data_IF_197925018945
#
_entry.id   IF_197925018945
#
_cell.length_a   1.000
_cell.length_b   1.000
_cell.length_c   1.000
_cell.angle_alpha   90.00
_cell.angle_beta   90.00
_cell.angle_gamma   90.00
#
_symmetry.space_group_name_H-M   'P 1'
#
loop_
_entity.id
_entity.type
_entity.pdbx_description
1 polymer ?
#
# COMPACT_ATOMS: atom_id res chain seq x y z
N UNK A 1 -12.11 2.83 -15.62
CA UNK A 1 -12.12 4.11 -13.94
C UNK A 1 -10.44 4.09 -14.02
N UNK A 2 -10.60 5.50 -13.58
CA UNK A 2 -8.89 5.78 -12.85
C UNK A 2 -8.83 4.87 -12.01
N UNK A 3 -7.97 4.57 -11.61
CA UNK A 3 -7.36 3.94 -10.40
C UNK A 3 -5.92 4.77 -9.32
N UNK A 4 -5.84 5.25 -8.17
CA UNK A 4 -4.94 5.90 -8.13
C UNK A 4 -4.54 4.82 -6.62
N UNK A 5 -2.71 4.43 -6.96
CA UNK A 5 -2.18 3.36 -6.54
C UNK A 5 -1.06 4.34 -5.72
N UNK A 6 -1.40 5.04 -4.42
CA UNK A 6 -0.66 5.45 -3.21
C UNK A 6 0.54 4.42 -2.99
N UNK A 7 1.53 4.85 -2.86
CA UNK A 7 2.87 4.22 -3.00
C UNK A 7 3.26 3.26 -3.83
N UNK A 8 2.45 3.45 -5.50
CA UNK A 8 2.85 2.82 -6.29
C UNK A 8 4.33 2.65 -6.93
N UNK A 9 5.13 3.34 -6.51
CA UNK A 9 6.74 3.02 -6.69
C UNK A 9 7.08 1.95 -5.84
N UNK A 10 6.52 1.14 -4.76
CA UNK A 10 6.94 0.21 -4.22
C UNK A 10 6.66 -1.21 -5.20
N UNK A 11 7.23 -2.46 -4.53
CA UNK A 11 7.24 -3.87 -5.66
C UNK A 11 5.40 -4.22 -5.43
N UNK A 12 4.80 -4.10 -4.94
CA UNK A 12 3.13 -4.19 -4.25
C UNK A 12 2.51 -3.12 -5.20
N UNK A 13 2.71 -1.77 -5.48
CA UNK A 13 2.15 -1.23 -6.45
C UNK A 13 2.63 -1.06 -7.60
N UNK A 14 3.48 -1.65 -8.08
CA UNK A 14 4.35 -1.67 -8.94
C UNK A 14 3.37 -3.39 -10.18
N UNK A 15 3.32 -3.97 -8.84
CA UNK A 15 2.68 -5.27 -9.47
C UNK A 15 1.36 -5.61 -9.78
N UNK A 16 0.45 -4.15 -8.44
CA UNK A 16 -0.64 -4.22 -9.25
C UNK A 16 -0.70 -2.82 -10.36
N UNK A 17 0.29 -1.67 -10.82
CA UNK A 17 -0.02 -1.18 -11.85
C UNK A 17 -0.13 -1.32 -12.83
N UNK A 18 1.23 -2.92 -13.41
CA UNK A 18 1.11 -3.60 -14.85
C UNK A 18 0.24 -4.57 -14.74
N UNK A 19 -0.59 -5.14 -14.18
CA UNK A 19 -1.86 -5.77 -14.27
C UNK A 19 -3.01 -5.21 -14.46
N UNK A 20 -3.56 -4.19 -13.99
CA UNK A 20 -4.46 -3.25 -13.98
C UNK A 20 -4.67 -2.45 -15.17
N UNK A 21 -3.35 -1.65 -15.29
CA UNK A 21 -3.25 -1.02 -16.63
C UNK A 21 -3.89 -1.30 -18.08
N UNK A 22 -3.90 -2.59 -17.67
CA UNK A 22 -4.44 -3.45 -19.48
C UNK A 22 -5.66 -2.78 -19.80
N UNK A 23 -6.30 -2.59 -18.47
CA UNK A 23 -8.14 -2.48 -18.85
C UNK A 23 -7.92 -0.88 -17.73
N UNK A 24 -7.67 -0.75 -17.48
CA UNK A 24 -7.77 0.52 -16.25
C UNK A 24 -6.52 1.83 -16.53
N UNK A 25 -7.32 2.95 -16.11
CA UNK A 25 -6.54 3.76 -15.97
C UNK A 25 -5.54 3.91 -15.16
N UNK A 26 -4.58 3.73 -14.72
CA UNK A 26 -3.86 3.77 -13.39
C UNK A 26 -2.47 4.96 -13.31
N UNK A 27 -2.80 5.91 -12.20
CA UNK A 27 -2.33 6.62 -11.51
C UNK A 27 -0.84 6.36 -10.55
N UNK A 28 -0.03 6.07 -10.45
CA UNK A 28 1.03 5.98 -9.76
C UNK A 28 1.23 7.08 -8.86
N UNK A 29 0.98 7.05 -7.45
CA UNK A 29 1.18 8.08 -6.54
C UNK A 29 2.10 7.60 -5.67
N UNK A 30 2.94 9.03 -5.40
CA UNK A 30 4.21 8.89 -4.89
C UNK A 30 4.36 10.46 -3.63
N UNK A 31 4.64 10.27 -2.43
CA UNK A 31 5.58 11.83 -2.45
C UNK A 31 6.14 12.78 -2.92
N UNK A 32 6.72 11.82 -4.14
CA UNK A 32 7.51 12.66 -5.13
C UNK A 32 7.08 12.48 -6.14
N UNK A 33 6.60 13.52 -6.81
CA UNK A 33 5.69 13.41 -8.18
C UNK A 33 7.04 12.78 -9.33
N UNK A 34 8.04 14.00 -9.52
CA UNK A 34 8.85 13.01 -10.63
C UNK A 34 9.11 11.87 -10.36
N UNK A 35 9.54 10.21 -9.27
CA UNK A 35 9.46 9.29 -8.56
C UNK A 35 8.21 8.76 -9.19
N UNK A 36 7.09 9.44 -9.10
CA UNK A 36 5.70 8.58 -9.66
C UNK A 36 6.18 8.54 -11.44
N UNK A 37 6.02 10.24 -11.59
CA UNK A 37 6.31 10.26 -13.30
C UNK A 37 7.68 9.13 -13.52
N UNK A 38 8.57 9.16 -13.11
CA UNK A 38 9.62 8.08 -13.74
C UNK A 38 9.33 6.92 -13.48
N UNK A 39 8.48 6.34 -12.33
CA UNK A 39 8.32 4.91 -12.58
C UNK A 39 6.97 4.41 -13.62
N UNK A 40 6.14 5.97 -13.43
CA UNK A 40 5.06 5.48 -14.82
C UNK A 40 5.17 5.02 -16.38
N UNK A 41 6.84 5.70 -16.48
CA UNK A 41 7.71 5.74 -17.78
C UNK A 41 8.53 4.07 -18.08
N UNK A 42 8.52 3.77 -16.65
CA UNK A 42 9.16 2.45 -16.52
C UNK A 42 8.50 1.39 -16.85
N UNK A 43 7.35 1.30 -16.08
CA UNK A 43 5.89 0.45 -16.18
C UNK A 43 5.45 0.32 -17.78
N UNK A 44 5.62 1.76 -18.18
CA UNK A 44 4.84 1.94 -19.82
C UNK A 44 5.85 0.90 -20.67
N UNK A 45 7.24 0.97 -20.55
CA UNK A 45 8.34 0.62 -21.59
C UNK A 45 8.06 -1.14 -20.46
N UNK A 46 8.06 -1.61 -19.79
CA UNK A 46 7.95 -2.84 -19.36
C UNK A 46 6.94 -3.52 -19.98
N UNK A 47 5.78 -2.85 -20.08
CA UNK A 47 5.11 -3.78 -20.62
C UNK A 47 4.69 -3.51 -22.24
N UNK A 48 5.09 -2.20 -23.42
CA UNK A 48 5.89 -2.63 -24.72
C UNK A 48 6.52 -3.79 -24.90
N UNK A 49 7.64 -4.07 -24.03
CA UNK A 49 8.82 -5.18 -23.65
C UNK A 49 8.39 -6.20 -23.93
N UNK A 50 6.95 -6.62 -23.64
CA UNK A 50 6.03 -7.75 -23.77
C UNK A 50 5.00 -7.64 -24.69
N UNK A 51 5.04 -6.58 -25.58
CA UNK A 51 3.90 -6.79 -26.32
C UNK A 51 2.63 -6.45 -26.25
N UNK A 52 2.51 -5.30 -24.90
CA UNK A 52 1.09 -4.69 -24.03
C UNK A 52 1.62 -3.91 -23.88
N UNK A 53 -0.14 -3.07 -23.95
CA UNK A 53 -0.09 -1.89 -23.72
C UNK A 53 -0.48 -1.73 -22.41
N UNK A 54 -0.41 -0.85 -21.46
CA UNK A 54 -1.43 -0.13 -20.78
C UNK A 54 -1.20 1.98 -20.13
N UNK A 55 -2.38 1.99 -19.33
CA UNK A 55 -2.27 3.53 -19.20
C UNK A 55 -1.86 4.05 -18.11
N UNK A 56 -0.81 4.69 -17.79
CA UNK A 56 0.06 4.98 -16.87
C UNK A 56 0.27 6.19 -16.67
N UNK A 57 0.05 7.54 -15.63
CA UNK A 57 0.00 8.54 -15.09
C UNK A 57 1.01 8.89 -14.09
N UNK A 58 2.17 9.52 -13.60
CA UNK A 58 2.85 9.30 -12.62
C UNK A 58 2.48 11.11 -11.63
N UNK A 59 2.03 11.29 -10.68
CA UNK A 59 1.51 12.08 -9.91
C UNK A 59 1.80 12.34 -8.42
N UNK A 60 1.74 12.95 -7.30
CA UNK A 60 1.59 13.15 -6.03
C UNK A 60 0.59 12.27 -5.80
N UNK A 61 0.89 12.02 -4.43
CA UNK A 61 -0.42 11.40 -3.81
C UNK A 61 -1.83 12.02 -3.72
N UNK A 62 -1.54 13.08 -3.09
CA UNK A 62 -2.75 13.97 -3.13
C UNK A 62 -3.65 14.25 -4.35
N UNK A 63 -3.02 14.73 -5.18
CA UNK A 63 -3.29 14.89 -7.17
C UNK A 63 -3.64 13.62 -7.87
N UNK A 64 -2.99 12.08 -7.46
CA UNK A 64 -3.73 10.94 -7.84
C UNK A 64 -5.03 10.93 -7.03
N UNK A 65 -4.76 10.76 -5.92
CA UNK A 65 -6.25 10.26 -4.73
C UNK A 65 -7.20 11.25 -5.45
N UNK A 66 -7.16 12.77 -5.76
CA UNK A 66 -8.37 13.71 -6.07
C UNK A 66 -8.92 13.36 -7.21
N UNK A 67 -8.07 12.17 -8.55
CA UNK A 67 -8.24 12.35 -10.33
C UNK A 67 -8.90 11.16 -10.17
N UNK A 68 -8.70 9.84 -8.95
CA UNK A 68 -9.50 8.54 -9.29
C UNK A 68 -10.85 8.39 -9.04
N UNK A 69 -11.10 7.63 -9.29
CA UNK A 69 -12.46 6.92 -9.11
C UNK A 69 -12.37 5.49 -7.68
N UNK A 70 -10.85 4.59 -7.40
CA UNK A 70 -10.61 4.21 -6.80
C UNK A 70 -9.22 4.13 -5.88
N UNK A 71 -9.07 4.52 -5.08
CA UNK A 71 -7.70 4.79 -4.57
C UNK A 71 -7.08 3.31 -3.61
N UNK A 72 -6.38 2.87 -4.31
CA UNK A 72 -5.28 1.68 -3.59
C UNK A 72 -3.69 2.30 -2.90
N UNK A 73 -4.14 2.08 -1.17
CA UNK A 73 -3.17 2.19 -0.49
C UNK A 73 -2.05 1.04 -0.42
N UNK A 74 -0.58 1.34 -1.22
CA UNK A 74 0.56 0.43 -1.15
C UNK A 74 0.85 1.11 -0.61
N UNK A 75 1.16 1.16 0.84
CA UNK A 75 2.20 1.75 1.55
C UNK A 75 2.89 0.78 2.73
N UNK A 76 3.70 1.28 3.46
CA UNK A 76 3.93 0.51 4.60
C UNK A 76 2.80 1.19 5.91
N UNK A 77 2.68 0.50 6.82
CA UNK A 77 1.37 0.75 7.79
C UNK A 77 2.38 1.93 8.59
N UNK A 78 3.56 2.06 8.78
CA UNK A 78 3.59 3.29 9.33
C UNK A 78 3.58 4.75 8.81
N UNK A 79 3.71 4.80 7.38
CA UNK A 79 2.76 5.86 6.31
C UNK A 79 1.32 6.02 6.59
N UNK A 80 0.60 5.26 7.01
CA UNK A 80 -0.73 5.86 6.34
C UNK A 80 -1.76 6.86 7.16
N UNK A 81 -1.15 6.61 8.12
CA UNK A 81 -1.49 8.08 9.39
C UNK A 81 -1.68 9.37 8.49
N UNK A 82 -0.37 9.50 8.44
CA UNK A 82 0.36 10.40 7.62
C UNK A 82 -0.18 10.52 5.93
N UNK A 83 -0.53 9.36 5.11
CA UNK A 83 -1.22 9.32 3.49
C UNK A 83 -2.53 9.77 3.89
N UNK A 84 -3.50 9.25 4.55
CA UNK A 84 -4.51 9.38 4.87
C UNK A 84 -5.09 10.82 5.05
N UNK A 85 -4.22 11.44 5.69
CA UNK A 85 -4.11 12.88 6.36
C UNK A 85 -4.06 14.07 5.34
N UNK A 86 -2.85 13.79 4.33
CA UNK A 86 -2.54 13.97 3.08
C UNK A 86 -4.02 13.81 2.38
N UNK A 87 -4.75 12.74 1.69
CA UNK A 87 -5.99 12.98 0.82
C UNK A 87 -7.31 12.89 1.42
N UNK A 88 -7.62 12.98 2.66
CA UNK A 88 -9.06 13.12 3.42
C UNK A 88 -9.39 14.53 2.55
N UNK A 89 -8.92 16.09 2.56
CA UNK A 89 -8.77 16.97 1.86
C UNK A 89 -9.54 16.66 0.54
N UNK A 90 -9.12 15.78 0.31
CA UNK A 90 -9.63 15.36 -1.47
C UNK A 90 -10.24 14.22 -1.97
N UNK A 91 -10.66 13.30 -0.94
CA UNK A 91 -11.61 12.45 -1.03
C UNK A 91 -13.08 12.59 -1.61
N UNK A 92 -13.67 11.91 -2.20
CA UNK A 92 -15.38 12.04 -2.57
C UNK A 92 -15.62 10.65 -2.50
N UNK A 93 -17.02 10.88 -2.97
CA UNK A 93 -17.79 9.38 -3.01
C UNK A 93 -16.88 8.34 -4.03
N UNK A 94 -15.76 7.67 -3.32
CA UNK A 94 -14.63 6.53 -4.27
C UNK A 94 -14.13 5.55 -2.99
N UNK A 95 -14.05 4.26 -3.68
CA UNK A 95 -13.69 3.46 -3.03
C UNK A 95 -12.08 3.37 -2.39
N UNK A 96 -12.16 2.89 -1.09
CA UNK A 96 -10.54 2.98 -0.81
C UNK A 96 -10.68 1.67 -0.90
N UNK A 97 -8.73 1.24 -1.06
CA UNK A 97 -8.81 -0.21 -0.85
C UNK A 97 -7.63 -0.44 0.04
N UNK A 98 -7.37 -1.22 0.73
CA UNK A 98 -6.45 -1.46 1.61
C UNK A 98 -5.40 -2.66 1.31
N UNK A 99 -4.34 -2.50 1.17
CA UNK A 99 -3.19 -3.87 1.09
C UNK A 99 -2.33 -3.89 2.36
N UNK A 100 -2.29 -2.90 3.12
CA UNK A 100 -1.69 -2.73 3.97
C UNK A 100 -1.99 -3.52 5.07
N UNK A 101 -0.43 -4.18 5.29
CA UNK A 101 -0.26 -5.28 6.85
C UNK A 101 0.44 -4.18 7.63
N UNK A 102 0.31 -4.49 9.15
CA UNK A 102 1.15 -3.94 9.77
C UNK A 102 1.91 -4.63 10.56
N UNK A 103 3.10 -4.51 10.03
CA UNK A 103 4.36 -5.15 9.50
C UNK A 103 5.53 -3.65 9.61
N UNK A 104 6.40 -4.05 10.59
CA UNK A 104 7.64 -3.17 10.80
C UNK A 104 8.81 -3.86 10.56
N UNK A 105 9.70 -3.22 9.46
CA UNK A 105 10.93 -3.87 9.25
C UNK A 105 12.24 -3.22 10.24
N UNK A 106 12.82 -4.24 11.11
CA UNK A 106 14.42 -3.58 11.92
C UNK A 106 13.54 -3.17 13.22
N UNK A 107 12.32 -3.58 13.70
CA UNK A 107 12.34 -3.78 15.32
C UNK A 107 12.28 -4.57 15.82
N UNK A 108 12.43 -6.08 15.24
CA UNK A 108 12.70 -7.23 16.17
C UNK A 108 14.53 -7.24 16.41
N UNK A 109 14.42 -6.90 17.70
CA UNK A 109 15.26 -7.40 18.68
C UNK A 109 15.45 -8.74 18.91
N UNK A 110 16.28 -9.92 18.20
CA UNK A 110 16.87 -11.27 18.76
C UNK A 110 17.18 -10.59 19.93
N UNK A 111 16.14 -10.85 21.52
CA UNK A 111 16.84 -11.02 22.87
C UNK A 111 17.99 -11.61 22.81
N UNK A 112 19.15 -12.04 22.67
CA UNK A 112 20.01 -13.15 23.09
C UNK A 112 19.56 -13.20 24.86
N UNK A 113 19.07 -14.56 24.99
CA UNK A 113 18.92 -14.94 26.17
C UNK A 113 17.45 -14.74 27.41
N UNK A 114 16.42 -13.96 26.29
CA UNK A 114 14.90 -13.80 26.33
C UNK A 114 14.28 -15.62 26.56
N UNK A 115 13.60 -15.47 27.75
CA UNK A 115 12.89 -17.03 27.73
C UNK A 115 11.95 -16.91 26.69
N UNK A 116 12.25 -17.72 25.59
CA UNK A 116 11.26 -18.08 24.58
C UNK A 116 10.10 -18.83 25.43
N UNK A 117 8.43 -18.66 24.68
CA UNK A 117 7.78 -19.02 25.35
C UNK A 117 7.69 -20.07 24.44
N UNK A 118 7.17 -21.35 25.04
CA UNK A 118 6.75 -22.95 23.93
C UNK A 118 5.33 -23.10 23.92
N UNK A 119 4.61 -22.94 23.41
CA UNK A 119 3.17 -22.78 23.01
C UNK A 119 2.72 -24.19 22.12
N UNK A 120 1.87 -25.12 22.55
CA UNK A 120 1.76 -26.30 22.47
C UNK A 120 0.70 -25.71 20.85
N UNK A 121 1.19 -26.66 19.71
CA UNK A 121 0.47 -26.53 18.21
C UNK A 121 -1.19 -26.53 18.58
N UNK A 122 -1.46 -27.40 19.09
CA UNK A 122 -2.53 -27.36 19.46
C UNK A 122 -3.48 -26.50 20.48
N UNK A 123 -2.76 -26.16 20.71
CA UNK A 123 -2.98 -24.70 21.99
C UNK A 123 -3.97 -23.38 21.42
N UNK A 124 -5.40 -22.97 21.39
CA UNK A 124 -5.27 -21.92 21.34
C UNK A 124 -5.08 -20.21 20.69
N UNK A 125 -4.02 -20.79 21.70
CA UNK A 125 -2.97 -19.73 21.78
C UNK A 125 -1.43 -19.60 20.55
N UNK A 126 -1.54 -20.60 19.99
CA UNK A 126 -0.67 -21.38 18.78
C UNK A 126 -0.57 -19.96 17.68
N UNK A 127 -0.14 -19.43 17.34
CA UNK A 127 0.44 -18.45 16.30
C UNK A 127 0.76 -18.79 15.29
N UNK A 128 1.48 -19.03 14.24
CA UNK A 128 2.16 -19.73 13.08
C UNK A 128 2.85 -18.58 12.71
N UNK A 129 2.45 -17.26 12.73
CA UNK A 129 2.86 -16.32 12.45
C UNK A 129 3.46 -15.19 12.85
N UNK A 130 4.94 -16.32 13.02
CA UNK A 130 6.43 -14.92 13.26
C UNK A 130 6.90 -13.99 12.82
N UNK A 131 6.00 -13.26 12.02
CA UNK A 131 6.95 -11.90 11.69
C UNK A 131 6.60 -11.07 13.05
N UNK A 132 7.71 -9.59 13.05
CA UNK A 132 7.18 -9.11 14.20
C UNK A 132 6.37 -7.62 12.87
N UNK A 133 4.59 -8.59 13.82
CA UNK A 133 3.51 -7.48 13.62
C UNK A 133 3.74 -6.43 14.63
N UNK A 134 3.45 -5.74 14.08
CA UNK A 134 2.44 -4.48 15.48
C UNK A 134 1.03 -4.75 15.19
N UNK A 135 0.85 -5.13 16.68
CA UNK A 135 -0.78 -5.07 16.63
C UNK A 135 -1.38 -3.51 16.84
N UNK A 136 -2.14 -3.28 16.14
CA UNK A 136 -2.72 -1.78 15.49
C UNK A 136 -3.38 -1.78 16.92
N UNK A 137 -3.67 0.00 17.08
CA UNK A 137 -5.03 -0.09 18.36
C UNK A 137 -5.61 -0.40 18.16
N UNK A 138 -6.64 -0.48 17.11
CA UNK A 138 -7.95 -0.39 16.80
C UNK A 138 -8.03 -2.05 16.94
N UNK A 139 -6.80 -2.71 16.61
CA UNK A 139 -7.59 -3.99 16.24
C UNK A 139 -6.21 -4.77 15.41
N UNK A 140 -6.66 -4.09 13.93
CA UNK A 140 -6.26 -4.29 12.39
C UNK A 140 -6.29 -2.77 11.87
N UNK A 141 -4.97 -2.94 10.71
CA UNK A 141 -5.12 -1.64 10.04
C UNK A 141 -6.18 -1.51 9.35
N UNK A 142 -6.82 -2.45 8.69
CA UNK A 142 -8.28 -2.10 8.01
C UNK A 142 -9.51 -1.16 9.10
N UNK A 143 -9.51 -1.54 10.39
CA UNK A 143 -9.96 -1.06 11.14
C UNK A 143 -9.51 0.41 11.76
N UNK A 144 -8.37 0.86 11.57
CA UNK A 144 -7.54 2.04 11.82
C UNK A 144 -7.36 2.77 10.83
N UNK A 145 -7.78 1.98 9.57
CA UNK A 145 -7.97 3.08 8.24
C UNK A 145 -9.31 3.36 7.98
N UNK A 146 -10.34 2.55 8.44
CA UNK A 146 -11.56 2.85 8.21
C UNK A 146 -11.79 3.85 9.48
N UNK A 147 -11.05 4.43 10.40
CA UNK A 147 -11.46 5.30 11.82
C UNK A 147 -11.31 6.68 10.87
N UNK A 148 -9.74 6.33 10.08
CA UNK A 148 -9.22 7.57 9.45
C UNK A 148 -9.62 8.14 7.94
N UNK A 149 -10.69 7.70 7.51
CA UNK A 149 -11.51 8.39 6.20
C UNK A 149 -12.58 8.97 6.95
N UNK A 150 -13.08 9.92 6.37
CA UNK A 150 -14.23 10.43 6.53
C UNK A 150 -15.98 9.77 6.68
#
# INVERSE_FOLDING_TARGET
>A
MKIAILGGTGHIGKGFALRWSQKHDIIIGSRNAERASSAAKEYRRMLEGLGKKGSFEGLDNKTAAQMADVVLLAIKYRHVSSVIETITPVLHDQIVVSVVVPMEKDSCCIVPDAKHMEVDVRDSAYNAEYFCYTQPAGGSAAEEIAQLLP
#
